data_IF_336427214679
#
_entry.id   IF_336427214679
#
_cell.length_a   1.000
_cell.length_b   1.000
_cell.length_c   1.000
_cell.angle_alpha   90.00
_cell.angle_beta   90.00
_cell.angle_gamma   90.00
#
_symmetry.space_group_name_H-M   'P 1'
#
loop_
_entity.id
_entity.type
_entity.pdbx_description
1 polymer ?
#
# COMPACT_ATOMS: atom_id res chain seq x y z
N UNK A 1 -15.70 -16.05 24.27
CA UNK A 1 -15.99 -15.79 23.01
C UNK A 1 -15.63 -14.80 22.54
N UNK A 2 -14.77 -15.03 20.88
CA UNK A 2 -14.26 -13.75 20.51
C UNK A 2 -15.29 -12.84 19.84
N UNK A 3 -14.89 -11.39 20.24
CA UNK A 3 -16.01 -10.36 19.48
C UNK A 3 -14.80 -9.68 18.51
N UNK A 4 -15.44 -8.96 17.51
CA UNK A 4 -15.04 -7.81 16.62
C UNK A 4 -14.10 -6.87 17.84
N UNK A 5 -14.76 -6.59 18.56
CA UNK A 5 -14.00 -5.19 19.18
C UNK A 5 -13.10 -5.66 20.16
N UNK A 6 -12.72 -7.05 21.00
CA UNK A 6 -11.87 -7.64 21.38
C UNK A 6 -10.78 -7.76 20.42
N UNK A 7 -10.82 -8.26 19.22
CA UNK A 7 -9.65 -8.03 18.40
C UNK A 7 -9.00 -7.14 17.96
N UNK A 8 -10.55 -6.10 17.56
CA UNK A 8 -9.19 -4.86 17.60
C UNK A 8 -8.65 -3.91 18.73
N UNK A 9 -9.06 -4.13 19.96
CA UNK A 9 -8.66 -3.85 20.90
C UNK A 9 -7.11 -4.62 21.07
N UNK A 10 -7.17 -5.76 20.65
CA UNK A 10 -5.84 -6.28 20.98
C UNK A 10 -5.17 -6.00 19.44
N UNK A 11 -5.53 -6.35 18.99
CA UNK A 11 -4.40 -5.66 17.32
C UNK A 11 -4.14 -4.35 17.64
N UNK A 12 -4.58 -3.19 18.36
CA UNK A 12 -4.20 -1.74 18.21
C UNK A 12 -3.40 -1.99 19.27
N UNK A 13 -3.30 -2.99 20.65
CA UNK A 13 -2.40 -3.00 21.88
C UNK A 13 -1.22 -3.38 21.14
N UNK A 14 -1.22 -4.31 19.98
CA UNK A 14 -0.14 -4.94 19.50
C UNK A 14 1.09 -4.09 18.47
N UNK A 15 0.56 -3.36 18.08
CA UNK A 15 0.73 -2.33 17.14
C UNK A 15 0.22 -1.75 16.13
N UNK A 16 -1.06 -2.56 15.48
CA UNK A 16 -2.27 -1.88 14.55
C UNK A 16 -2.40 -0.45 15.05
N UNK A 17 -2.73 0.54 13.55
CA UNK A 17 -3.14 1.64 14.04
C UNK A 17 -4.07 2.12 13.71
N UNK A 18 -4.67 1.30 12.77
CA UNK A 18 -6.15 1.20 12.50
C UNK A 18 -6.08 -0.52 12.14
N UNK A 19 -7.47 -0.77 12.45
CA UNK A 19 -8.04 -2.20 11.98
C UNK A 19 -9.54 -2.11 11.65
N UNK A 20 -9.83 -2.83 10.52
CA UNK A 20 -11.05 -2.87 9.62
C UNK A 20 -11.94 -4.75 9.79
N UNK A 21 -12.32 -4.86 9.48
CA UNK A 21 -13.33 -5.81 9.82
C UNK A 21 -14.54 -5.98 7.93
N UNK A 22 -13.93 -6.60 7.24
CA UNK A 22 -14.72 -6.85 5.99
C UNK A 22 -15.53 -8.48 5.83
N UNK A 23 -16.37 -8.78 5.29
CA UNK A 23 -16.60 -11.03 5.03
C UNK A 23 -16.60 -11.07 3.86
N UNK A 24 -16.04 -12.20 3.25
CA UNK A 24 -15.60 -12.55 2.28
C UNK A 24 -16.14 -12.21 0.96
N UNK A 25 -17.68 -11.78 1.33
CA UNK A 25 -18.23 -12.10 0.14
C UNK A 25 -18.23 -10.56 -0.58
N UNK A 26 -17.91 -9.27 -0.21
CA UNK A 26 -16.88 -8.49 -0.58
C UNK A 26 -16.24 -8.75 -1.46
N UNK A 27 -15.35 -9.63 -1.23
CA UNK A 27 -14.49 -9.79 -2.94
C UNK A 27 -15.35 -10.82 -4.22
N UNK A 28 -16.62 -11.14 -4.33
CA UNK A 28 -17.55 -11.20 -4.85
C UNK A 28 -16.76 -10.85 -6.54
N UNK A 29 -16.64 -11.21 -7.37
CA UNK A 29 -15.93 -11.06 -8.80
C UNK A 29 -14.74 -10.74 -8.71
N UNK A 30 -13.86 -10.82 -7.90
CA UNK A 30 -12.10 -10.50 -7.38
C UNK A 30 -11.69 -11.28 -8.55
N UNK A 31 -10.82 -10.76 -9.17
CA UNK A 31 -9.51 -12.02 -9.98
C UNK A 31 -9.36 -13.16 -9.63
N UNK A 32 -9.32 -14.35 -9.80
CA UNK A 32 -9.18 -15.57 -9.03
C UNK A 32 -7.45 -15.25 -8.12
N UNK A 33 -6.51 -14.79 -8.71
CA UNK A 33 -5.22 -14.59 -8.33
C UNK A 33 -5.22 -13.44 -7.27
N UNK A 34 -6.13 -12.91 -7.04
CA UNK A 34 -6.20 -11.87 -5.72
C UNK A 34 -7.45 -11.95 -5.06
N UNK A 35 -8.04 -13.02 -5.23
CA UNK A 35 -9.43 -13.30 -4.16
C UNK A 35 -8.85 -14.30 -2.62
N UNK A 36 -9.30 -13.78 -1.96
CA UNK A 36 -8.55 -14.11 -0.73
C UNK A 36 -9.52 -15.49 -0.19
N UNK A 37 -10.63 -15.85 -0.47
CA UNK A 37 -11.39 -17.13 -0.55
C UNK A 37 -10.69 -18.36 -1.43
N UNK A 38 -9.92 -17.96 -2.22
CA UNK A 38 -8.63 -19.19 -2.54
C UNK A 38 -7.63 -19.71 -1.68
N UNK A 39 -7.55 -18.36 -0.63
CA UNK A 39 -6.51 -18.47 0.24
C UNK A 39 -6.76 -19.20 1.84
N UNK A 40 -8.19 -18.68 1.85
CA UNK A 40 -8.78 -19.27 3.18
C UNK A 40 -10.02 -19.57 2.80
N UNK A 41 -10.81 -20.62 2.04
CA UNK A 41 -11.80 -20.88 1.70
C UNK A 41 -13.06 -20.52 3.22
N UNK A 42 -12.77 -21.39 4.30
CA UNK A 42 -13.67 -21.32 5.24
C UNK A 42 -13.38 -19.87 5.96
N UNK A 43 -12.53 -19.23 6.08
CA UNK A 43 -12.62 -17.70 6.16
C UNK A 43 -14.31 -17.01 6.56
N UNK A 44 -14.50 -16.90 7.69
CA UNK A 44 -15.75 -15.92 7.84
C UNK A 44 -15.74 -14.25 7.65
N UNK A 45 -14.57 -13.88 8.87
CA UNK A 45 -13.90 -12.65 8.22
C UNK A 45 -12.59 -12.82 7.49
N UNK A 46 -12.77 -11.13 7.18
CA UNK A 46 -11.43 -10.30 6.82
C UNK A 46 -10.90 -9.52 7.61
N UNK A 47 -9.90 -9.12 8.32
CA UNK A 47 -9.40 -8.46 8.55
C UNK A 47 -8.53 -7.03 8.24
N UNK A 48 -8.76 -6.03 7.88
CA UNK A 48 -7.35 -5.07 7.29
C UNK A 48 -6.94 -4.53 8.50
N UNK A 49 -5.75 -4.21 8.63
CA UNK A 49 -4.84 -3.36 9.39
C UNK A 49 -3.76 -2.05 8.76
N UNK A 50 -4.22 -1.02 9.44
CA UNK A 50 -2.68 -0.01 9.00
C UNK A 50 -1.79 0.31 9.89
N UNK A 51 -0.63 0.87 9.49
CA UNK A 51 0.05 1.33 10.50
C UNK A 51 0.79 2.24 9.72
N UNK A 52 0.75 3.05 10.46
CA UNK A 52 1.35 4.97 10.13
C UNK A 52 2.37 4.35 9.53
N UNK A 53 2.67 5.26 8.68
CA UNK A 53 3.79 6.18 8.23
C UNK A 53 4.19 7.59 9.14
N UNK A 54 5.12 7.60 9.84
CA UNK A 54 5.28 8.41 10.80
C UNK A 54 6.08 9.84 9.49
N UNK A 55 4.55 10.66 9.97
CA UNK A 55 5.31 12.10 8.95
C UNK A 55 6.84 12.78 9.62
N UNK A 56 7.31 12.50 10.50
CA UNK A 56 9.00 12.56 10.61
C UNK A 56 9.77 12.04 9.69
N UNK A 57 8.99 10.69 9.35
CA UNK A 57 10.24 9.66 8.41
C UNK A 57 10.78 10.01 6.54
N UNK A 58 9.42 10.92 6.39
CA UNK A 58 9.39 11.90 5.10
C UNK A 58 10.34 13.03 5.78
N UNK A 59 10.32 13.63 6.19
CA UNK A 59 11.09 14.98 6.58
C UNK A 59 12.83 14.96 5.86
N UNK A 60 13.42 13.83 5.85
CA UNK A 60 14.74 13.99 5.54
C UNK A 60 14.71 13.93 4.12
N UNK A 61 13.90 14.04 3.36
CA UNK A 61 13.66 13.84 2.19
C UNK A 61 12.74 15.20 1.74
N UNK A 62 12.38 15.42 2.22
CA UNK A 62 11.77 17.05 1.96
C UNK A 62 12.81 18.08 2.09
N UNK A 63 13.92 17.86 3.09
CA UNK A 63 14.37 18.86 3.16
C UNK A 63 16.10 18.19 2.49
N UNK A 64 15.92 17.48 1.90
CA UNK A 64 17.68 17.52 1.31
C UNK A 64 18.34 16.30 1.76
N UNK A 65 18.45 16.31 3.46
CA UNK A 65 19.66 15.60 4.05
C UNK A 65 19.35 14.68 4.44
N UNK A 66 17.97 13.86 4.61
CA UNK A 66 18.29 12.17 4.72
C UNK A 66 17.45 11.22 4.15
N UNK A 67 17.69 10.65 3.09
CA UNK A 67 17.13 10.03 2.38
C UNK A 67 16.83 8.51 2.27
N UNK A 68 17.50 7.84 3.31
CA UNK A 68 17.78 6.49 3.54
C UNK A 68 16.49 6.30 4.32
N UNK A 69 15.93 7.22 5.47
CA UNK A 69 14.95 6.87 6.29
C UNK A 69 14.00 6.58 6.25
N UNK A 70 13.17 7.13 5.08
CA UNK A 70 11.89 6.80 5.07
C UNK A 70 11.55 5.40 3.85
N UNK A 71 12.75 5.14 3.21
CA UNK A 71 13.13 3.74 3.13
C UNK A 71 13.05 2.35 4.08
N UNK A 72 14.18 2.88 4.79
CA UNK A 72 14.13 2.37 6.29
C UNK A 72 13.09 1.79 6.97
N UNK A 73 12.75 3.40 7.44
CA UNK A 73 11.69 2.96 8.62
C UNK A 73 10.03 3.65 8.68
N UNK A 74 10.27 4.24 7.71
CA UNK A 74 8.78 4.53 6.77
C UNK A 74 7.99 3.96 5.80
N UNK A 75 8.75 2.34 5.65
CA UNK A 75 8.57 1.74 4.18
C UNK A 75 9.05 0.06 4.64
N UNK A 76 10.40 -0.09 4.88
CA UNK A 76 10.82 -1.40 4.61
C UNK A 76 10.76 -1.82 5.70
N UNK A 77 10.88 -1.61 6.94
CA UNK A 77 10.87 -2.12 8.48
C UNK A 77 9.34 -2.39 8.77
N UNK A 78 8.54 -1.03 8.61
CA UNK A 78 6.82 -1.40 8.49
C UNK A 78 7.12 -2.64 7.59
N UNK A 79 7.02 -2.91 6.08
CA UNK A 79 6.79 -3.74 5.53
C UNK A 79 7.27 -5.28 6.17
N UNK A 80 8.39 -5.51 6.61
CA UNK A 80 9.38 -6.39 7.03
C UNK A 80 9.46 -6.92 8.30
N UNK A 81 9.38 -5.96 9.31
CA UNK A 81 9.42 -6.35 10.57
C UNK A 81 8.11 -6.13 11.30
N UNK A 82 7.80 -4.74 11.45
CA UNK A 82 6.99 -4.05 12.37
C UNK A 82 5.60 -4.98 12.03
N UNK A 83 5.08 -5.09 11.11
CA UNK A 83 3.49 -5.73 10.09
C UNK A 83 3.76 -7.12 10.47
N UNK A 84 4.85 -8.09 10.16
CA UNK A 84 4.97 -9.18 10.45
C UNK A 84 4.74 -9.89 11.79
N UNK A 85 5.12 -8.80 12.26
CA UNK A 85 5.43 -8.86 14.35
C UNK A 85 3.87 -8.63 14.70
N UNK A 86 3.59 -7.89 14.64
CA UNK A 86 2.01 -7.16 15.29
C UNK A 86 1.18 -8.39 14.27
N UNK A 87 1.39 -8.93 13.17
CA UNK A 87 0.05 -9.65 12.81
C UNK A 87 0.04 -11.14 13.53
N UNK A 88 1.84 -11.98 13.48
CA UNK A 88 1.60 -12.90 14.37
C UNK A 88 1.22 -12.66 15.52
N UNK A 89 1.45 -11.96 16.16
CA UNK A 89 0.88 -11.94 17.69
C UNK A 89 -0.63 -11.86 17.77
N UNK A 90 -1.79 -10.98 16.83
CA UNK A 90 -2.74 -11.14 16.89
C UNK A 90 -3.19 -12.41 16.06
N UNK A 91 -3.02 -12.90 15.04
CA UNK A 91 -2.90 -14.84 14.52
C UNK A 91 -3.16 -15.28 16.01
N UNK A 92 -2.23 -15.56 16.81
CA UNK A 92 -1.87 -16.27 17.80
C UNK A 92 -3.43 -15.42 19.04
N UNK A 93 -3.24 -14.68 19.60
CA UNK A 93 -4.34 -14.20 20.06
C UNK A 93 -5.87 -14.55 19.49
N UNK A 94 -6.30 -14.78 17.88
CA UNK A 94 -7.38 -15.01 17.45
C UNK A 94 -7.27 -16.85 18.13
N UNK A 95 -6.23 -17.58 17.77
CA UNK A 95 -6.16 -18.92 17.46
C UNK A 95 -6.45 -19.47 19.28
N UNK A 96 -5.58 -18.52 20.87
CA UNK A 96 -5.81 -18.41 21.70
C UNK A 96 -7.66 -18.88 22.52
N UNK A 97 -8.44 -18.30 21.06
CA UNK A 97 -9.74 -18.25 20.98
C UNK A 97 -10.54 -19.86 20.38
N UNK A 98 -9.54 -20.41 19.28
CA UNK A 98 -9.96 -21.69 18.77
C UNK A 98 -9.90 -21.51 17.39
N UNK A 99 -9.77 -20.27 16.91
CA UNK A 99 -9.89 -19.91 15.25
C UNK A 99 -8.69 -19.81 14.49
N UNK A 100 -8.84 -20.25 13.16
CA UNK A 100 -7.70 -20.30 12.38
C UNK A 100 -7.47 -18.85 12.11
N UNK A 101 -6.13 -18.24 11.81
CA UNK A 101 -5.99 -17.17 11.76
C UNK A 101 -4.62 -17.03 10.72
N UNK A 102 -4.82 -16.79 9.28
CA UNK A 102 -3.86 -16.23 7.89
C UNK A 102 -3.35 -15.04 8.57
N UNK A 103 -2.17 -14.64 8.42
CA UNK A 103 -1.77 -12.99 8.14
C UNK A 103 -1.33 -13.18 6.96
N UNK A 104 -1.44 -12.20 6.02
CA UNK A 104 -0.94 -11.65 4.63
C UNK A 104 -0.70 -10.25 4.48
N UNK A 105 0.81 -10.20 4.50
CA UNK A 105 1.49 -8.52 4.53
C UNK A 105 2.04 -8.30 3.10
N UNK A 106 2.83 -7.69 3.32
CA UNK A 106 3.74 -7.40 1.56
C UNK A 106 4.64 -8.42 1.55
N UNK A 107 5.32 -9.14 2.36
CA UNK A 107 6.06 -10.48 2.22
C UNK A 107 5.43 -11.78 1.56
N UNK A 108 5.31 -11.42 0.09
CA UNK A 108 4.54 -12.49 -0.87
C UNK A 108 5.70 -12.54 -1.90
N UNK A 109 7.27 -13.19 -1.44
CA UNK A 109 8.16 -13.17 -2.59
C UNK A 109 7.61 -14.48 -4.09
N UNK A 110 6.78 -15.44 -3.46
CA UNK A 110 6.44 -16.16 -4.38
C UNK A 110 4.97 -16.34 -5.53
N UNK A 111 4.54 -14.76 -4.75
CA UNK A 111 2.93 -14.58 -5.30
C UNK A 111 3.42 -14.84 -7.38
N UNK A 112 1.96 -15.40 -7.57
CA UNK A 112 1.81 -15.53 -9.21
C UNK A 112 1.89 -14.55 -10.13
N UNK A 113 1.29 -12.75 -9.39
CA UNK A 113 1.52 -12.03 -10.11
C UNK A 113 2.37 -11.12 -9.76
N UNK A 114 2.62 -10.05 -10.76
CA UNK A 114 3.73 -9.07 -11.05
C UNK A 114 2.95 -7.54 -10.54
N UNK A 115 3.56 -6.50 -10.22
CA UNK A 115 2.86 -5.18 -9.31
C UNK A 115 1.45 -4.41 -10.33
N UNK A 116 1.16 -5.04 -11.53
CA UNK A 116 -0.23 -4.31 -11.90
C UNK A 116 -0.83 -5.87 -11.68
N UNK A 117 -0.88 -6.81 -11.84
CA UNK A 117 -2.14 -7.71 -11.38
C UNK A 117 -1.71 -9.11 -12.25
N UNK A 118 -0.89 -9.20 -13.20
CA UNK A 118 -0.92 -9.81 -14.06
C UNK A 118 -0.11 -11.23 -13.77
N UNK A 119 -0.28 -12.48 -13.88
CA UNK A 119 0.54 -13.18 -14.16
C UNK A 119 2.01 -13.26 -14.83
N UNK A 120 2.90 -13.79 -13.87
CA UNK A 120 3.97 -13.73 -14.42
C UNK A 120 4.45 -14.80 -15.08
N UNK A 121 5.21 -14.32 -16.50
CA UNK A 121 5.52 -15.52 -16.93
C UNK A 121 6.65 -16.44 -16.56
N UNK A 122 6.29 -17.40 -15.50
CA UNK A 122 7.31 -18.30 -14.77
C UNK A 122 6.29 -19.63 -15.54
N UNK A 123 6.92 -21.00 -14.96
CA UNK A 123 6.96 -22.35 -15.22
C UNK A 123 5.59 -22.36 -14.22
N UNK A 124 5.26 -21.92 -13.10
CA UNK A 124 4.04 -22.15 -12.20
C UNK A 124 2.67 -22.28 -12.65
N UNK A 125 2.23 -23.42 -12.06
CA UNK A 125 0.91 -24.25 -12.20
C UNK A 125 -0.08 -24.51 -11.12
N UNK A 126 -1.29 -24.41 -11.26
CA UNK A 126 -2.08 -24.59 -10.21
C UNK A 126 -2.00 -26.07 -9.87
N UNK A 127 -1.73 -26.55 -8.60
CA UNK A 127 -1.96 -27.79 -7.73
C UNK A 127 -3.20 -28.77 -8.38
N UNK A 128 -4.00 -28.07 -9.03
CA UNK A 128 -5.06 -28.94 -9.47
C UNK A 128 -5.99 -27.89 -10.35
N UNK A 129 -6.91 -28.76 -11.23
CA UNK A 129 -7.68 -27.78 -12.15
C UNK A 129 -9.15 -27.14 -11.39
N UNK A 130 -9.03 -25.69 -11.88
CA UNK A 130 -9.92 -24.55 -11.58
C UNK A 130 -9.54 -23.79 -10.33
N UNK A 131 -8.26 -24.33 -9.81
CA UNK A 131 -7.42 -23.45 -8.13
C UNK A 131 -6.47 -22.43 -8.91
N UNK A 132 -6.09 -21.11 -8.97
CA UNK A 132 -5.00 -20.04 -9.02
C UNK A 132 -3.90 -20.74 -9.23
N UNK A 133 -2.81 -20.14 -9.71
CA UNK A 133 -1.38 -20.90 -9.80
C UNK A 133 -1.28 -20.58 -7.87
N UNK A 134 -0.16 -20.85 -7.50
CA UNK A 134 0.16 -20.71 -6.19
C UNK A 134 0.04 -19.30 -6.16
N UNK A 135 0.22 -19.13 -4.27
CA UNK A 135 0.83 -17.95 -3.91
C UNK A 135 0.04 -16.62 -4.84
N UNK A 136 -1.51 -16.75 -4.24
CA UNK A 136 -2.54 -15.61 -4.82
C UNK A 136 -2.18 -14.72 -3.42
N UNK A 137 -2.24 -13.71 -4.22
CA UNK A 137 -1.82 -12.00 -3.62
C UNK A 137 -3.01 -11.00 -3.46
N UNK A 138 -3.59 -11.13 -2.30
CA UNK A 138 -4.75 -9.72 -1.99
C UNK A 138 -4.24 -8.25 -2.52
N UNK A 139 -4.90 -7.55 -3.36
CA UNK A 139 -4.75 -6.08 -3.28
C UNK A 139 -4.92 -5.65 -1.79
N UNK A 140 -3.79 -5.12 -1.11
CA UNK A 140 -3.81 -4.94 0.35
C UNK A 140 -4.63 -3.62 0.53
N UNK A 141 -4.66 -2.44 -0.96
CA UNK A 141 -5.50 -1.44 -0.44
C UNK A 141 -7.43 -1.39 -1.20
N UNK A 142 -7.43 -2.31 -1.56
CA UNK A 142 -8.55 -2.77 -1.90
C UNK A 142 -9.28 -3.71 -1.04
N UNK A 143 -8.26 -4.83 0.28
CA UNK A 143 -8.69 -5.20 1.08
C UNK A 143 -9.34 -4.49 1.94
N UNK A 144 -8.03 -3.10 2.48
CA UNK A 144 -8.33 -1.83 3.24
C UNK A 144 -9.54 -1.35 2.97
N UNK A 145 -10.41 -0.95 1.47
CA UNK A 145 -11.56 -0.11 1.39
C UNK A 145 -12.39 -1.43 1.75
N UNK A 146 -12.54 -2.93 1.09
CA UNK A 146 -13.41 -3.55 1.46
C UNK A 146 -13.90 -3.89 3.05
N UNK A 147 -12.59 -3.62 3.95
CA UNK A 147 -13.25 -4.00 5.25
C UNK A 147 -12.92 -2.10 6.06
N UNK A 148 -13.60 -1.52 5.00
CA UNK A 148 -14.22 -0.34 5.66
C UNK A 148 -12.96 0.82 6.40
N UNK A 149 -12.01 0.64 6.18
CA UNK A 149 -10.80 1.27 7.03
C UNK A 149 -10.45 2.84 6.15
N UNK A 150 -11.49 3.07 4.90
CA UNK A 150 -11.22 4.43 4.37
C UNK A 150 -11.13 4.01 2.43
N UNK A 151 -10.66 5.15 1.75
CA UNK A 151 -11.12 5.23 0.44
C UNK A 151 -9.60 5.22 -0.34
N UNK A 152 -9.96 4.90 -1.53
CA UNK A 152 -8.58 4.94 -2.52
C UNK A 152 -8.99 6.31 -3.43
N UNK A 153 -7.75 6.92 -3.26
CA UNK A 153 -7.51 8.59 -3.90
C UNK A 153 -7.31 8.51 -5.45
N UNK A 154 -7.30 9.16 -6.15
CA UNK A 154 -7.45 9.36 -7.53
C UNK A 154 -5.42 8.74 -8.08
N UNK A 155 -5.01 8.98 -7.03
CA UNK A 155 -3.09 8.07 -7.38
C UNK A 155 -3.01 7.07 -6.93
N UNK A 156 -4.45 6.02 -6.44
CA UNK A 156 -4.47 4.52 -5.91
C UNK A 156 -4.00 4.43 -4.49
N UNK A 157 -3.61 5.77 -4.01
CA UNK A 157 -3.12 5.72 -2.48
C UNK A 157 -4.27 5.55 -1.52
N UNK A 158 -4.05 4.57 -0.89
CA UNK A 158 -5.02 4.14 0.19
C UNK A 158 -5.13 5.54 1.28
N UNK A 159 -6.40 5.98 1.46
CA UNK A 159 -6.98 7.47 2.32
C UNK A 159 -7.50 6.93 3.64
N UNK A 160 -7.08 7.75 4.51
CA UNK A 160 -7.43 7.04 5.71
C UNK A 160 -8.04 8.80 6.41
N UNK A 161 -9.28 8.79 7.32
CA UNK A 161 -9.05 10.04 8.00
C UNK A 161 -8.66 10.16 8.90
N UNK A 162 -7.38 9.36 9.19
CA UNK A 162 -6.69 9.33 10.75
C UNK A 162 -4.96 9.74 10.30
N UNK A 163 -4.83 9.49 8.80
CA UNK A 163 -3.34 9.58 8.41
C UNK A 163 -3.19 9.93 6.89
N UNK A 164 -4.12 10.17 6.45
CA UNK A 164 -4.40 10.39 4.68
C UNK A 164 -3.64 9.18 4.08
N UNK A 165 -2.76 9.73 3.31
CA UNK A 165 -2.20 8.66 2.19
C UNK A 165 -0.83 7.60 3.37
N UNK A 166 -0.83 8.08 4.74
CA UNK A 166 0.44 7.66 4.96
C UNK A 166 0.12 6.59 5.81
N UNK A 167 0.20 5.14 5.37
CA UNK A 167 -0.20 3.68 6.13
C UNK A 167 0.77 3.18 4.88
N UNK A 168 0.98 1.67 5.21
CA UNK A 168 0.99 0.50 5.02
C UNK A 168 -0.38 -0.33 5.49
N UNK A 169 -0.51 -1.54 4.78
CA UNK A 169 -1.92 -1.78 5.12
C UNK A 169 -1.33 -3.54 4.89
N UNK A 170 -1.95 -4.40 5.93
CA UNK A 170 -1.94 -5.89 5.30
C UNK A 170 -3.86 -6.39 5.80
N UNK A 171 -3.73 -7.83 5.68
CA UNK A 171 -4.76 -8.59 5.63
C UNK A 171 -4.74 -9.31 6.62
N UNK A 172 -5.85 -10.14 7.04
CA UNK A 172 -5.79 -11.12 7.52
C UNK A 172 -7.10 -12.09 7.31
N UNK A 173 -7.03 -13.32 7.31
CA UNK A 173 -7.79 -14.15 7.34
C UNK A 173 -8.50 -14.90 8.54
N UNK A 174 -9.94 -15.20 8.82
CA UNK A 174 -9.99 -16.26 9.92
C UNK A 174 -11.31 -16.39 9.70
N UNK A 175 -11.81 -17.99 10.14
CA UNK A 175 -13.19 -18.49 10.22
C UNK A 175 -13.76 -17.68 12.17
N UNK A 176 -13.03 -17.43 12.59
CA UNK A 176 -13.97 -16.45 13.16
C UNK A 176 -15.15 -15.50 13.20
N UNK A 177 -16.22 -15.57 13.11
CA UNK A 177 -17.49 -14.60 12.90
C UNK A 177 -16.91 -13.67 13.85
N UNK A 178 -17.02 -12.19 12.99
CA UNK A 178 -16.89 -10.84 13.62
C UNK A 178 -17.44 -10.41 12.69
N UNK A 179 -18.08 -9.25 13.22
CA UNK A 179 -19.20 -8.18 13.38
C UNK A 179 -18.02 -7.29 12.12
N UNK A 180 -18.85 -7.27 10.59
CA UNK A 180 -17.80 -6.05 10.13
C UNK A 180 -18.09 -5.13 9.85
N UNK A 181 -17.15 -3.89 10.01
CA UNK A 181 -17.49 -2.51 9.60
C UNK A 181 -17.78 -2.46 8.35
N UNK A 182 -18.47 -1.06 8.26
CA UNK A 182 -19.22 -0.74 7.00
C UNK A 182 -18.00 0.08 5.77
N UNK A 183 -18.61 -0.02 4.73
CA UNK A 183 -17.66 0.49 3.64
C UNK A 183 -17.87 2.11 3.80
N UNK A 184 -16.74 2.78 4.03
CA UNK A 184 -16.33 4.59 4.01
C UNK A 184 -17.30 4.95 2.50
N UNK A 185 -17.90 5.61 2.74
CA UNK A 185 -18.42 6.68 1.79
C UNK A 185 -17.01 7.92 1.44
N UNK A 186 -16.05 7.91 0.22
CA UNK A 186 -15.66 9.03 -0.08
C UNK A 186 -15.80 10.09 0.13
N UNK A 187 -14.89 10.92 0.90
CA UNK A 187 -14.91 12.21 0.96
C UNK A 187 -13.21 13.34 1.33
N UNK A 188 -12.62 11.90 1.34
CA UNK A 188 -10.97 12.80 1.90
C UNK A 188 -10.10 13.32 0.01
N UNK A 189 -10.10 12.51 -1.19
CA UNK A 189 -10.42 13.11 -1.87
C UNK A 189 -10.70 13.59 -2.80
N UNK A 190 -10.46 15.17 -2.88
CA UNK A 190 -11.24 15.72 -3.99
C UNK A 190 -11.40 16.05 -5.31
N UNK A 191 -10.25 15.02 -5.67
CA UNK A 191 -9.65 15.27 -6.89
C UNK A 191 -8.92 16.66 -7.54
N UNK A 192 -7.87 17.09 -6.83
CA UNK A 192 -7.47 18.12 -7.02
C UNK A 192 -5.95 18.21 -7.29
N UNK A 193 -5.68 16.88 -8.26
CA UNK A 193 -4.66 16.42 -8.84
C UNK A 193 -3.22 16.56 -8.45
N UNK A 194 -3.08 17.63 -7.49
CA UNK A 194 -1.27 17.42 -6.46
C UNK A 194 -0.85 16.39 -6.82
N UNK A 195 -1.02 15.30 -6.56
CA UNK A 195 -0.84 13.98 -6.50
C UNK A 195 0.01 13.28 -8.12
N UNK A 196 -0.64 14.12 -9.00
CA UNK A 196 -0.34 14.09 -10.37
C UNK A 196 0.87 14.93 -10.70
N UNK A 197 0.26 16.36 -10.40
CA UNK A 197 1.17 17.41 -10.72
C UNK A 197 3.09 17.31 -10.24
N UNK A 198 2.59 16.58 -9.41
CA UNK A 198 4.12 16.78 -8.25
C UNK A 198 4.98 15.18 -8.15
N UNK A 199 4.17 14.45 -9.29
CA UNK A 199 4.78 13.53 -9.30
C UNK A 199 6.20 13.37 -10.54
N UNK A 200 7.15 13.50 -9.45
CA UNK A 200 8.38 14.03 -10.53
C UNK A 200 8.57 12.80 -11.74
N UNK A 201 8.09 11.75 -12.32
CA UNK A 201 7.84 10.94 -13.74
C UNK A 201 7.15 11.36 -13.96
N UNK A 202 6.02 12.00 -13.97
CA UNK A 202 4.60 12.19 -14.39
C UNK A 202 3.93 10.75 -14.71
N UNK A 203 3.91 9.91 -13.48
CA UNK A 203 3.30 8.79 -13.74
C UNK A 203 2.12 8.22 -13.69
N UNK A 204 1.30 9.84 -12.73
CA UNK A 204 -0.18 9.33 -13.17
C UNK A 204 -1.22 10.35 -14.04
N UNK A 205 -1.74 9.66 -14.87
CA UNK A 205 -2.27 10.68 -16.09
C UNK A 205 -3.34 11.34 -14.93
N UNK A 206 -4.03 12.34 -16.16
CA UNK A 206 -5.26 13.05 -15.13
C UNK A 206 -6.23 12.62 -16.34
N UNK A 207 -5.97 12.38 -17.84
CA UNK A 207 -6.40 11.82 -19.16
C UNK A 207 -6.90 10.42 -19.30
N UNK A 208 -6.75 9.67 -18.29
CA UNK A 208 -6.72 8.09 -18.08
C UNK A 208 -7.10 7.53 -17.41
N UNK A 209 -7.95 6.71 -16.88
CA UNK A 209 -8.61 6.11 -15.36
C UNK A 209 -8.93 4.38 -15.60
N UNK A 210 -8.53 4.24 -14.41
CA UNK A 210 -8.73 2.48 -14.30
C UNK A 210 -10.07 2.84 -13.31
N UNK A 211 -11.67 1.77 -13.43
CA UNK A 211 -12.56 1.67 -12.63
C UNK A 211 -13.23 0.36 -12.08
N UNK A 212 -13.31 0.40 -10.70
CA UNK A 212 -13.57 -1.48 -10.24
C UNK A 212 -14.86 -1.09 -9.88
N UNK A 213 -15.72 -2.00 -9.67
CA UNK A 213 -16.78 -2.29 -8.93
C UNK A 213 -16.48 -3.11 -8.17
N UNK A 214 -16.42 -2.89 -6.44
CA UNK A 214 -15.80 -3.24 -5.42
C UNK A 214 -17.01 -3.30 -4.35
N UNK A 215 -17.31 -4.55 -3.91
CA UNK A 215 -18.61 -5.00 -3.56
C UNK A 215 -19.92 -3.36 -3.60
N UNK A 216 -20.55 -3.54 -4.65
CA UNK A 216 -21.76 -2.74 -4.96
C UNK A 216 -21.15 -0.67 -5.04
N UNK A 217 -19.90 -0.69 -4.92
CA UNK A 217 -19.58 0.37 -4.88
C UNK A 217 -18.27 1.02 -6.30
N UNK A 218 -18.52 1.90 -6.66
CA UNK A 218 -17.96 2.18 -8.15
C UNK A 218 -16.52 3.27 -7.33
N UNK A 219 -15.32 2.70 -8.12
CA UNK A 219 -14.49 3.30 -7.32
C UNK A 219 -13.34 3.62 -8.76
N UNK A 220 -12.87 4.71 -8.31
CA UNK A 220 -12.03 5.07 -9.86
C UNK A 220 -10.22 5.75 -9.49
N UNK A 221 -9.38 5.41 -10.00
CA UNK A 221 -8.46 6.44 -9.89
C UNK A 221 -7.49 6.30 -11.27
N UNK A 222 -6.39 7.02 -11.46
CA UNK A 222 -5.55 7.19 -12.85
C UNK A 222 -5.06 5.90 -13.33
N UNK A 223 -4.87 5.34 -14.57
CA UNK A 223 -3.81 4.88 -15.01
C UNK A 223 -3.00 4.65 -14.98
N UNK A 224 -1.69 4.83 -13.58
CA UNK A 224 -0.38 4.77 -13.30
C UNK A 224 0.21 4.41 -14.16
N UNK A 225 1.20 4.59 -15.03
CA UNK A 225 2.38 3.97 -15.74
C UNK A 225 3.58 3.75 -14.52
N UNK A 226 2.99 2.23 -13.95
CA UNK A 226 3.94 1.13 -13.09
C UNK A 226 5.25 1.32 -13.37
N UNK A 227 5.50 1.00 -14.92
CA UNK A 227 6.90 0.91 -15.43
C UNK A 227 7.84 2.22 -15.20
N UNK A 228 7.42 3.24 -15.55
CA UNK A 228 7.91 4.32 -15.29
C UNK A 228 7.94 4.76 -13.90
N UNK A 229 6.89 4.51 -12.93
CA UNK A 229 7.03 4.52 -11.81
C UNK A 229 7.84 3.77 -10.70
N UNK A 230 8.49 2.85 -11.34
CA UNK A 230 9.22 2.08 -10.38
C UNK A 230 10.51 2.49 -11.17
N UNK A 231 10.81 3.07 -12.03
CA UNK A 231 12.25 4.02 -12.41
C UNK A 231 12.47 5.54 -11.44
N UNK A 232 11.40 5.87 -12.16
CA UNK A 232 10.90 7.78 -10.76
C UNK A 232 11.11 7.69 -9.52
N UNK A 233 10.38 6.22 -8.91
CA UNK A 233 10.34 6.38 -7.38
C UNK A 233 11.67 5.62 -6.47
N UNK A 234 12.64 5.25 -7.85
CA UNK A 234 13.83 4.58 -7.30
C UNK A 234 15.25 6.22 -7.53
N UNK A 235 14.75 7.09 -7.89
CA UNK A 235 15.65 8.03 -7.86
C UNK A 235 16.57 8.53 -9.24
N UNK A 236 15.75 7.37 -10.43
CA UNK A 236 16.22 7.72 -11.72
C UNK A 236 15.16 8.06 -12.80
N UNK A 237 15.47 8.39 -13.61
CA UNK A 237 14.96 9.09 -14.78
C UNK A 237 15.61 7.81 -15.94
N UNK A 238 14.13 8.15 -16.86
CA UNK A 238 14.46 7.68 -18.07
C UNK A 238 15.02 8.28 -19.43
N UNK A 239 16.21 8.12 -20.08
CA UNK A 239 17.07 8.88 -21.08
C UNK A 239 16.03 9.05 -22.14
N UNK A 240 16.63 10.31 -23.27
CA UNK A 240 16.11 10.20 -24.38
C UNK A 240 16.38 8.99 -25.34
N UNK A 241 16.14 8.67 -26.33
CA UNK A 241 16.82 7.73 -27.40
C UNK A 241 18.15 8.35 -28.34
N UNK A 242 18.92 7.40 -27.76
CA UNK A 242 20.33 7.41 -28.68
C UNK A 242 21.36 7.99 -27.30
N UNK A 243 20.78 8.27 -26.04
CA UNK A 243 21.54 9.15 -24.89
C UNK A 243 21.90 7.67 -23.78
N UNK A 244 22.83 7.24 -23.30
CA UNK A 244 23.21 6.39 -22.38
C UNK A 244 23.51 6.49 -21.11
N UNK A 245 23.38 5.84 -20.16
CA UNK A 245 23.60 6.10 -19.09
C UNK A 245 22.50 4.85 -17.89
N UNK A 246 23.74 4.77 -16.71
CA UNK A 246 23.74 3.68 -15.89
C UNK A 246 23.71 3.84 -13.94
N UNK A 247 22.62 4.78 -14.12
CA UNK A 247 21.73 4.59 -12.60
C UNK A 247 21.16 3.38 -11.86
N UNK A 248 20.51 3.20 -12.81
CA UNK A 248 19.40 1.66 -12.54
C UNK A 248 20.91 0.33 -12.93
N UNK A 249 21.12 -0.32 -11.93
CA UNK A 249 21.84 -1.33 -12.25
C UNK A 249 21.63 -2.34 -13.44
N UNK A 250 22.14 -2.55 -14.54
CA UNK A 250 21.79 -3.33 -15.46
C UNK A 250 20.52 -2.37 -16.54
N UNK A 251 20.65 -1.54 -15.98
CA UNK A 251 19.80 -0.62 -17.07
C UNK A 251 20.57 0.82 -18.34
N UNK A 252 21.03 0.44 -19.07
CA UNK A 252 21.72 1.45 -19.77
C UNK A 252 20.75 2.91 -20.35
N UNK A 253 19.31 3.09 -20.37
CA UNK A 253 18.89 3.99 -20.17
C UNK A 253 18.30 4.67 -19.13
N UNK A 254 18.92 4.91 -18.07
CA UNK A 254 18.89 5.85 -16.92
C UNK A 254 19.81 6.61 -16.09
N UNK A 255 19.13 7.74 -15.75
CA UNK A 255 20.38 8.94 -15.18
C UNK A 255 19.49 9.35 -13.76
N UNK A 256 20.10 9.44 -12.83
CA UNK A 256 19.75 10.31 -11.55
C UNK A 256 19.17 11.45 -12.08
N UNK A 257 17.68 11.03 -11.56
CA UNK A 257 16.36 12.43 -11.46
C UNK A 257 17.42 13.41 -11.16
N UNK A 258 16.92 14.99 -11.29
CA UNK A 258 16.99 15.98 -10.91
C UNK A 258 16.84 16.65 -9.17
N UNK A 259 15.85 15.17 -8.73
CA UNK A 259 15.53 15.06 -7.93
C UNK A 259 16.11 13.97 -6.30
N UNK A 260 16.81 13.00 -7.34
CA UNK A 260 17.85 12.53 -6.70
C UNK A 260 19.30 12.80 -6.33
N UNK A 261 19.77 12.93 -4.71
CA UNK A 261 21.07 13.20 -4.43
C UNK A 261 22.20 12.49 -4.97
N UNK A 262 21.64 10.97 -5.60
CA UNK A 262 22.51 10.09 -5.52
C UNK A 262 23.02 10.14 -7.12
N UNK A 263 24.76 9.75 -7.39
CA UNK A 263 25.14 9.67 -8.65
C UNK A 263 24.95 8.07 -9.72
N UNK A 264 24.39 7.20 -8.26
CA UNK A 264 23.92 5.63 -8.31
C UNK A 264 22.98 5.64 -7.71
N UNK A 265 22.17 4.63 -8.19
CA UNK A 265 21.08 4.23 -7.31
C UNK A 265 21.80 3.40 -6.09
N UNK A 266 21.39 4.17 -4.91
CA UNK A 266 21.65 3.43 -3.59
C UNK A 266 20.98 1.63 -3.33
N UNK A 267 21.98 1.14 -2.64
CA UNK A 267 21.57 -0.51 -2.71
C UNK A 267 20.17 -0.12 -1.59
N UNK A 268 19.32 -1.74 -1.89
CA UNK A 268 18.42 -2.15 -1.15
C UNK A 268 17.77 -2.13 0.35
N UNK A 269 17.15 -1.86 1.19
CA UNK A 269 17.26 -2.22 2.76
C UNK A 269 15.58 -3.02 2.47
N UNK A 270 15.78 -3.98 3.40
CA UNK A 270 14.76 -5.31 3.32
C UNK A 270 14.30 -5.15 2.55
N UNK A 271 14.56 -5.18 1.39
CA UNK A 271 14.01 -5.88 -0.55
C UNK A 271 13.56 -4.37 -0.86
N UNK A 272 13.15 -3.90 0.28
CA UNK A 272 12.64 -2.51 -0.13
C UNK A 272 13.20 -0.75 -0.07
N UNK A 273 14.29 -0.94 -0.85
CA UNK A 273 15.27 0.54 -0.26
C UNK A 273 15.21 1.93 -0.89
N UNK A 274 14.17 1.55 -1.41
CA UNK A 274 14.11 2.67 -3.20
C UNK A 274 13.11 3.73 -3.16
N UNK A 275 12.86 4.10 -1.87
CA UNK A 275 11.55 5.20 -2.15
C UNK A 275 12.34 6.56 -2.17
N UNK A 276 13.44 6.71 -3.40
CA UNK A 276 14.39 7.85 -3.15
C UNK A 276 13.59 9.63 -3.27
N UNK A 277 12.73 9.23 -4.61
CA UNK A 277 11.30 10.21 -4.07
C UNK A 277 10.52 10.72 -3.38
N UNK A 278 10.42 9.63 -2.51
CA UNK A 278 9.65 10.32 -1.10
C UNK A 278 8.72 10.13 -1.20
N UNK A 279 8.02 9.77 -2.01
CA UNK A 279 6.51 9.42 -3.23
C UNK A 279 6.17 11.39 -2.38
N UNK A 280 6.87 11.97 -3.09
CA UNK A 280 6.23 13.44 -3.61
C UNK A 280 5.01 13.99 -3.69
N UNK A 281 4.61 13.44 -4.88
CA UNK A 281 3.18 13.21 -5.19
C UNK A 281 2.26 12.89 -4.54
N UNK A 282 2.24 11.11 -4.79
CA UNK A 282 0.92 9.95 -4.32
C UNK A 282 0.84 10.22 -3.02
N UNK A 283 2.22 10.85 -2.07
CA UNK A 283 2.31 10.77 -0.63
C UNK A 283 2.12 12.35 0.04
N UNK A 284 3.27 12.83 -0.30
CA UNK A 284 3.73 13.92 0.25
C UNK A 284 2.82 15.00 0.26
N UNK A 285 2.28 15.39 -1.09
CA UNK A 285 1.30 16.58 -1.63
C UNK A 285 -0.18 16.32 -1.17
N UNK A 286 0.18 15.23 -1.63
CA UNK A 286 -1.62 14.80 -0.78
C UNK A 286 -1.87 14.63 1.03
N UNK A 287 -0.79 13.81 1.67
CA UNK A 287 -0.95 14.41 2.81
C UNK A 287 -0.69 16.08 3.28
N UNK A 288 -0.05 16.86 2.49
CA UNK A 288 0.05 18.41 2.83
C UNK A 288 -1.46 18.66 2.54
N UNK A 289 -1.62 18.85 1.37
CA UNK A 289 -2.91 19.48 1.02
C UNK A 289 -4.66 18.91 2.11
N UNK A 290 -4.90 17.35 2.46
CA UNK A 290 -5.70 17.23 3.40
C UNK A 290 -5.49 17.84 4.87
N UNK A 291 -4.23 18.10 5.26
CA UNK A 291 -3.12 18.77 6.27
C UNK A 291 -4.16 20.12 6.27
N UNK A 292 -4.22 20.54 5.22
CA UNK A 292 -4.47 22.19 5.19
C UNK A 292 -6.04 22.36 5.15
N UNK A 293 -6.53 21.07 4.68
CA UNK A 293 -7.86 21.22 4.02
C UNK A 293 -8.69 20.43 6.10
N UNK A 294 -7.65 20.45 6.98
CA UNK A 294 -8.61 20.02 7.85
C UNK A 294 -8.55 18.87 8.05
N UNK A 295 -8.96 17.75 6.84
CA UNK A 295 -9.65 16.90 6.95
C UNK A 295 -8.82 15.27 7.49
N UNK A 296 -7.51 15.85 8.37
CA UNK A 296 -6.77 14.59 8.79
C UNK A 296 -6.95 14.88 10.40
N UNK A 297 -7.48 13.48 11.10
CA UNK A 297 -7.16 13.23 12.86
C UNK A 297 -5.85 13.35 13.12
N UNK A 298 -4.88 12.77 12.58
CA UNK A 298 -3.54 13.16 13.00
C UNK A 298 -2.94 14.42 12.65
N UNK A 299 -3.26 15.73 13.98
CA UNK A 299 -2.53 16.82 13.44
C UNK A 299 -0.96 16.87 14.23
N UNK A 300 -0.75 18.43 13.71
CA UNK A 300 0.67 18.56 14.22
C UNK A 300 0.86 19.78 14.03
N UNK A 301 1.58 20.66 15.08
CA UNK A 301 1.68 21.77 15.60
C UNK A 301 2.36 22.79 14.43
N UNK A 302 3.31 22.03 13.59
CA UNK A 302 3.65 22.96 13.01
C UNK A 302 3.50 22.42 11.07
N UNK A 303 3.53 23.17 10.32
CA UNK A 303 3.13 22.93 8.40
C UNK A 303 4.50 21.72 8.24
N UNK A 304 4.04 20.32 7.50
CA UNK A 304 5.07 19.72 6.85
C UNK A 304 5.88 20.40 6.19
N UNK A 305 5.60 21.06 4.93
CA UNK A 305 6.46 22.02 4.18
C UNK A 305 6.86 22.76 4.95
N UNK A 306 8.37 23.57 5.42
CA UNK A 306 8.66 25.17 5.97
C UNK A 306 8.98 25.95 5.30
N UNK A 307 9.40 25.25 4.19
CA UNK A 307 10.57 26.21 2.97
C UNK A 307 9.46 26.56 2.02
N UNK A 308 9.59 27.55 1.01
CA UNK A 308 8.91 27.49 -0.04
C UNK A 308 9.34 26.81 -1.22
#
# INVERSE_FOLDING_TARGET
MLTAEKVKQAAKAMGADLVGIGTPDRWEGAPVQMDPRFIMPEAKSIIAFGFRVMRGSLRGIEEGTFFSNYSSMGYGALNWLYMPMTMMNVAKYIEDFGYEAIPLGHLSPWRAIDNEGNLKNNPNRPVEPGKPVPDVMVHLRIAAFLCGLGEIGYSKMFLTPQFGPRQRLAVMMTEAELEPDPIMEPYLCDRCMLCASECPGGCIPTDRTVKANLAGHEVEWGDIDMKRCNVYFRGGEILEDGEHGEYIPNRDDTAPGPWSPFERKPNTIYEHGQAIAGSKGCTRACMIHLEQQGKLGNKFQTPFRRKP
#
